data_IF_774639609103
#
_entry.id   IF_774639609103
#
_cell.length_a   1.000
_cell.length_b   1.000
_cell.length_c   1.000
_cell.angle_alpha   90.00
_cell.angle_beta   90.00
_cell.angle_gamma   90.00
#
_symmetry.space_group_name_H-M   'P 1'
#
loop_
_entity.id
_entity.type
_entity.pdbx_description
1 polymer ?
#
# COMPACT_ATOMS: atom_id res chain seq x y z
N UNK A 1 12.70 -22.87 -9.11
CA UNK A 1 13.89 -21.76 -9.79
C UNK A 1 13.82 -20.27 -9.05
N UNK A 2 14.67 -19.79 -8.57
CA UNK A 2 14.20 -18.59 -7.60
C UNK A 2 14.50 -17.65 -9.25
N UNK A 3 13.77 -17.05 -9.32
CA UNK A 3 12.97 -15.74 -10.49
C UNK A 3 12.51 -16.66 -11.65
N UNK A 4 11.34 -17.29 -11.26
CA UNK A 4 10.17 -18.17 -11.43
C UNK A 4 9.30 -16.40 -12.60
N UNK A 5 9.79 -16.12 -13.93
CA UNK A 5 8.67 -15.19 -14.62
C UNK A 5 7.32 -15.21 -14.52
N UNK A 6 6.46 -16.68 -14.48
CA UNK A 6 5.26 -16.42 -13.82
C UNK A 6 4.95 -16.06 -12.60
N UNK A 7 5.68 -16.95 -11.69
CA UNK A 7 5.43 -16.36 -10.32
C UNK A 7 5.34 -14.26 -10.19
N UNK A 8 6.31 -13.94 -10.81
CA UNK A 8 6.22 -12.52 -10.70
C UNK A 8 5.19 -11.80 -11.45
N UNK A 9 4.76 -12.18 -12.86
CA UNK A 9 3.98 -11.70 -13.55
C UNK A 9 2.49 -12.00 -12.80
N UNK A 10 2.08 -13.03 -12.22
CA UNK A 10 1.24 -13.78 -11.19
C UNK A 10 1.24 -12.78 -9.70
N UNK A 11 2.49 -12.27 -9.56
CA UNK A 11 2.24 -11.28 -7.76
C UNK A 11 1.87 -9.80 -8.58
N UNK A 12 2.26 -9.30 -9.89
CA UNK A 12 1.85 -8.02 -10.35
C UNK A 12 0.41 -7.94 -10.63
N UNK A 13 -0.29 -9.23 -11.48
CA UNK A 13 -1.58 -9.49 -11.35
C UNK A 13 -2.54 -9.26 -10.12
N UNK A 14 -2.03 -9.73 -8.62
CA UNK A 14 -2.68 -9.80 -7.80
C UNK A 14 -3.00 -8.75 -6.94
N UNK A 15 -1.56 -7.65 -7.42
CA UNK A 15 -1.55 -6.81 -6.71
C UNK A 15 -2.56 -5.13 -6.91
N UNK A 16 -2.41 -5.66 -8.69
CA UNK A 16 -3.79 -4.87 -9.20
C UNK A 16 -4.63 -5.31 -9.52
N UNK A 17 -5.11 -6.68 -8.81
CA UNK A 17 -6.46 -6.85 -9.12
C UNK A 17 -7.50 -6.93 -7.37
N UNK A 18 -6.54 -7.10 -6.35
CA UNK A 18 -7.06 -7.61 -4.63
C UNK A 18 -6.23 -6.82 -3.50
N UNK A 19 -5.55 -5.61 -3.77
CA UNK A 19 -5.02 -4.44 -3.19
C UNK A 19 -5.14 -3.54 -3.47
N UNK A 20 -6.32 -2.86 -2.47
CA UNK A 20 -6.39 -1.39 -2.76
C UNK A 20 -5.22 -0.47 -2.88
N UNK A 21 -4.58 -0.59 -1.97
CA UNK A 21 -3.24 0.23 -2.21
C UNK A 21 -1.88 -0.42 -1.85
N UNK A 22 -0.74 -0.26 -2.58
CA UNK A 22 0.30 -0.83 -1.87
C UNK A 22 1.35 0.56 -1.70
N UNK A 23 2.10 0.76 -0.82
CA UNK A 23 3.08 1.75 -0.89
C UNK A 23 4.64 0.95 -0.58
N UNK A 24 5.83 1.79 -0.25
CA UNK A 24 6.73 1.49 -0.36
C UNK A 24 7.53 2.36 1.41
N UNK A 25 8.56 1.22 2.37
CA UNK A 25 8.29 1.54 3.25
C UNK A 25 9.69 2.76 3.61
N UNK A 26 10.05 3.44 2.67
CA UNK A 26 10.84 4.59 2.45
C UNK A 26 9.58 6.16 2.34
N UNK A 27 8.92 5.71 2.15
CA UNK A 27 7.15 7.04 1.37
C UNK A 27 6.18 6.61 2.38
N UNK A 28 6.46 5.75 3.50
CA UNK A 28 4.96 5.47 4.25
C UNK A 28 4.06 6.62 4.84
N UNK A 29 4.74 7.83 5.18
CA UNK A 29 4.35 9.11 6.11
C UNK A 29 3.13 9.43 4.31
N UNK A 30 3.78 9.33 3.01
CA UNK A 30 2.65 9.76 1.65
C UNK A 30 1.67 8.34 1.78
N UNK A 31 1.97 7.03 1.98
CA UNK A 31 0.97 6.30 2.00
C UNK A 31 0.05 6.47 3.03
N UNK A 32 0.38 6.56 4.01
CA UNK A 32 -0.80 6.97 5.28
C UNK A 32 -1.65 8.05 5.04
N UNK A 33 -0.82 9.34 4.53
CA UNK A 33 -2.07 10.34 3.60
C UNK A 33 -3.06 9.57 2.91
N UNK A 34 -2.63 9.14 1.74
CA UNK A 34 -3.61 8.08 0.78
C UNK A 34 -4.29 7.65 1.61
N UNK A 35 -4.26 6.63 2.46
CA UNK A 35 -5.12 5.70 3.67
C UNK A 35 -5.80 6.88 3.91
N UNK A 36 -5.74 7.91 4.22
CA UNK A 36 -6.76 8.61 5.11
C UNK A 36 -7.94 9.49 4.54
N UNK A 37 -7.52 9.72 3.08
CA UNK A 37 -8.25 10.12 2.10
C UNK A 37 -8.84 8.94 1.33
N UNK A 38 -8.54 8.06 0.93
CA UNK A 38 -9.37 6.70 0.70
C UNK A 38 -10.30 6.25 1.28
N UNK A 39 -9.61 5.96 2.61
CA UNK A 39 -10.37 4.74 3.99
C UNK A 39 -10.82 5.75 5.43
N UNK A 40 -11.56 7.52 5.17
CA UNK A 40 -11.12 8.06 6.06
C UNK A 40 -11.87 7.26 7.18
N UNK A 41 -12.81 6.58 7.37
CA UNK A 41 -13.72 6.31 8.48
C UNK A 41 -12.58 5.25 9.14
N UNK A 42 -11.84 4.43 8.56
CA UNK A 42 -10.62 3.75 9.31
C UNK A 42 -9.73 4.49 9.57
N UNK A 43 -9.34 5.58 8.69
CA UNK A 43 -7.58 6.25 8.85
C UNK A 43 -7.62 7.65 9.38
N UNK A 44 -8.95 8.05 9.60
CA UNK A 44 -8.93 9.24 10.04
C UNK A 44 -8.02 10.10 11.19
N UNK A 45 -7.12 10.97 10.95
CA UNK A 45 -6.08 11.50 11.87
C UNK A 45 -4.58 10.17 11.68
N UNK A 46 -4.92 9.11 11.43
CA UNK A 46 -3.70 8.82 11.57
C UNK A 46 -2.68 8.81 11.02
N UNK A 47 -2.37 10.31 9.82
CA UNK A 47 -1.09 10.81 9.73
C UNK A 47 -0.06 11.45 10.35
N UNK A 48 -1.95 12.22 11.26
CA UNK A 48 -1.06 13.41 12.53
C UNK A 48 -0.34 12.31 13.50
N UNK A 49 -1.25 11.31 14.11
CA UNK A 49 -0.60 10.41 15.41
C UNK A 49 0.57 10.03 14.78
N UNK A 50 0.85 9.56 13.36
CA UNK A 50 2.32 8.73 12.61
C UNK A 50 3.46 9.88 12.93
N UNK A 51 3.03 11.03 12.65
CA UNK A 51 4.26 12.20 12.80
C UNK A 51 4.67 12.49 14.18
N UNK A 52 4.00 11.88 15.12
CA UNK A 52 4.24 12.45 16.76
C UNK A 52 5.08 10.94 17.31
#
# INVERSE_FOLDING_TARGET
EVGNKWALEEAKRNLEKHYLLVGVTEELDEFIQVLQAVLPRFFRGAYDYFQH
#
